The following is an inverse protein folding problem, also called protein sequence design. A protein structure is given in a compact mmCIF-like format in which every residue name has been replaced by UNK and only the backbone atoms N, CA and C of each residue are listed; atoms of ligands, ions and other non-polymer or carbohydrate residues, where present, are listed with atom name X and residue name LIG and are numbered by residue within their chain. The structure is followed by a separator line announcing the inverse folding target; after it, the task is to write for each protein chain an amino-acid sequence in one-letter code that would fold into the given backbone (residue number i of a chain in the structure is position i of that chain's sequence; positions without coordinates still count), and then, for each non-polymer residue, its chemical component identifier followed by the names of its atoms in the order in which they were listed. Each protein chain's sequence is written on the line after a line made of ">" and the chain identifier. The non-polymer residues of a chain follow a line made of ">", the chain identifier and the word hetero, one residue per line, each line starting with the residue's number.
data_IF_760865767685
#
_entry.id   IF_760865767685
#
_cell.length_a   1.000
_cell.length_b   1.000
_cell.length_c   1.000
_cell.angle_alpha   90.00
_cell.angle_beta   90.00
_cell.angle_gamma   90.00
#
_symmetry.space_group_name_H-M   'P 1'
#
loop_
_entity.id
_entity.type
_entity.pdbx_description
1 polymer ?
#
# COMPACT_ATOMS: atom_id res chain seq x y z
N UNK A 1 22.14 17.30 8.12
CA UNK A 1 21.09 17.48 8.56
C UNK A 1 20.45 17.23 9.43
N UNK A 2 20.84 17.37 10.74
CA UNK A 2 20.05 16.96 11.94
C UNK A 2 20.20 18.09 13.19
N UNK A 3 20.10 19.24 13.09
CA UNK A 3 20.77 20.31 14.01
C UNK A 3 19.79 21.75 14.35
N UNK A 4 18.49 21.48 13.61
CA UNK A 4 17.76 22.73 13.46
C UNK A 4 16.34 22.65 14.25
N UNK A 5 15.80 21.54 14.48
CA UNK A 5 14.75 21.47 14.80
C UNK A 5 14.85 20.01 15.79
N UNK A 6 14.41 20.43 16.99
CA UNK A 6 14.30 19.50 18.25
C UNK A 6 13.61 18.91 18.10
N UNK A 7 12.45 17.81 19.06
CA UNK A 7 11.56 16.58 18.80
C UNK A 7 10.67 17.57 17.96
N UNK A 8 10.46 16.49 16.51
CA UNK A 8 9.25 17.14 15.43
C UNK A 8 8.15 17.08 16.16
N UNK A 9 7.34 17.99 16.42
CA UNK A 9 5.66 18.03 16.50
C UNK A 9 4.84 17.02 16.07
N UNK A 10 4.20 15.71 16.54
CA UNK A 10 3.11 15.41 15.90
C UNK A 10 2.61 15.73 14.84
N UNK A 11 2.50 16.48 15.18
CA UNK A 11 1.55 17.10 13.14
C UNK A 11 2.57 17.14 12.71
N UNK A 12 3.41 17.28 12.45
CA UNK A 12 4.71 17.61 11.40
C UNK A 12 5.54 15.62 11.04
N UNK A 13 5.25 15.19 11.90
CA UNK A 13 5.74 13.58 12.04
C UNK A 13 4.52 12.84 10.63
N UNK A 14 2.86 13.69 10.84
CA UNK A 14 1.75 12.83 10.52
C UNK A 14 1.96 13.27 8.51
N UNK A 15 2.15 14.58 8.85
CA UNK A 15 2.53 15.11 7.22
C UNK A 15 3.64 14.40 6.41
N UNK A 16 4.56 14.68 7.55
CA UNK A 16 5.59 13.28 6.63
C UNK A 16 5.00 11.74 6.38
N UNK A 17 4.99 11.00 7.20
CA UNK A 17 3.60 10.08 6.75
C UNK A 17 2.53 10.16 5.70
N UNK A 18 2.00 11.22 5.70
CA UNK A 18 0.98 11.40 4.74
C UNK A 18 1.60 11.75 3.61
N UNK A 19 2.59 11.99 3.41
CA UNK A 19 3.64 12.55 1.87
C UNK A 19 4.20 11.06 1.79
N UNK A 20 4.73 10.20 2.40
CA UNK A 20 5.63 8.82 2.50
C UNK A 20 4.19 8.20 1.51
N UNK A 21 3.11 8.17 2.74
CA UNK A 21 1.85 7.23 2.21
C UNK A 21 1.48 7.24 0.43
N UNK A 22 1.43 9.31 -0.06
CA UNK A 22 1.08 9.56 -1.58
C UNK A 22 2.51 8.93 -2.17
N UNK A 23 3.77 9.43 -1.90
CA UNK A 23 4.62 8.43 -2.91
C UNK A 23 4.42 7.53 -3.34
N UNK A 24 4.66 6.14 -1.93
CA UNK A 24 4.36 4.70 -2.16
C UNK A 24 2.92 4.86 -2.99
N UNK A 25 1.50 5.64 -2.77
CA UNK A 25 0.93 4.98 -3.68
C UNK A 25 0.77 4.95 -4.84
N UNK A 26 1.77 5.82 -5.13
CA UNK A 26 1.98 6.30 -6.62
C UNK A 26 2.93 4.70 -7.46
N UNK A 27 3.68 4.83 -6.49
CA UNK A 27 5.35 3.60 -6.69
C UNK A 27 4.29 2.41 -6.82
N UNK A 28 3.31 2.13 -6.28
CA UNK A 28 2.91 0.81 -5.71
C UNK A 28 1.45 0.77 -7.05
N UNK A 29 1.77 1.73 -7.96
CA UNK A 29 0.47 1.83 -9.10
C UNK A 29 -1.05 1.40 -8.69
N UNK A 30 -1.31 2.28 -7.80
CA UNK A 30 -2.76 2.20 -7.28
C UNK A 30 -3.49 3.29 -8.25
N UNK A 31 -5.09 2.41 -8.25
CA UNK A 31 -5.72 3.25 -8.94
C UNK A 31 -7.00 4.38 -8.38
N UNK A 32 -7.07 3.93 -6.90
CA UNK A 32 -7.40 4.49 -6.23
C UNK A 32 -7.30 3.97 -4.64
N UNK A 33 -7.24 5.22 -3.64
CA UNK A 33 -6.91 5.16 -1.90
C UNK A 33 -8.30 5.30 -1.45
N UNK A 34 -8.95 5.21 -0.61
CA UNK A 34 -9.98 5.48 0.76
C UNK A 34 -9.75 5.48 2.03
N UNK A 35 -9.54 6.49 2.37
CA UNK A 35 -9.49 5.78 3.49
C UNK A 35 -10.56 6.54 4.53
N UNK A 36 -11.53 5.27 5.22
CA UNK A 36 -12.80 5.28 5.67
C UNK A 36 -12.43 5.48 7.19
N UNK A 37 -13.98 6.03 8.05
CA UNK A 37 -13.76 5.65 9.21
C UNK A 37 -13.65 4.32 10.24
N UNK A 38 -13.42 3.34 9.36
CA UNK A 38 -12.98 1.63 10.40
C UNK A 38 -12.19 1.15 9.10
N UNK A 39 -12.03 1.52 8.55
CA UNK A 39 -11.09 0.97 7.20
C UNK A 39 -10.58 1.52 5.82
N UNK A 40 -9.52 0.95 5.21
CA UNK A 40 -8.74 1.81 4.21
C UNK A 40 -9.17 0.87 2.81
N UNK A 41 -9.92 1.22 1.77
CA UNK A 41 -10.26 0.36 0.79
C UNK A 41 -9.31 1.03 -0.69
N UNK A 42 -8.53 -0.12 -0.96
CA UNK A 42 -7.57 0.14 -2.11
C UNK A 42 -7.74 -0.67 -3.21
N UNK A 43 -7.55 0.66 -4.31
CA UNK A 43 -7.75 -0.79 -5.67
C UNK A 43 -6.21 -0.43 -6.50
N UNK A 44 -6.08 -1.51 -6.59
CA UNK A 44 -4.77 -2.00 -7.13
C UNK A 44 -5.16 -0.97 -9.25
N UNK A 45 -3.85 -0.64 -9.80
CA UNK A 45 -3.38 -0.40 -11.04
C UNK A 45 -3.86 -1.51 -11.92
N UNK A 46 -4.17 -1.06 -13.21
CA UNK A 46 -4.51 -2.26 -14.25
C UNK A 46 -3.28 -2.60 -14.70
N UNK A 47 -1.86 -2.00 -14.30
CA UNK A 47 -0.64 -2.47 -14.24
C UNK A 47 -0.37 -4.31 -13.38
N UNK A 48 -0.85 -4.39 -12.40
CA UNK A 48 -0.85 -5.84 -12.07
C UNK A 48 -1.80 -7.20 -12.88
N UNK A 49 -2.71 -6.75 -13.50
CA UNK A 49 -3.08 -7.54 -14.73
C UNK A 49 -2.42 -8.11 -15.89
N UNK A 50 -1.48 -7.13 -15.73
CA UNK A 50 -0.12 -7.62 -16.70
C UNK A 50 0.54 -8.61 -16.30
N UNK A 51 0.85 -8.85 -14.90
CA UNK A 51 1.61 -9.86 -14.32
C UNK A 51 1.00 -11.01 -14.07
N UNK A 52 1.87 -12.02 -14.61
CA UNK A 52 1.51 -13.74 -15.15
C UNK A 52 1.18 -14.11 -13.77
N UNK A 53 0.42 -14.78 -12.85
CA UNK A 53 0.29 -15.35 -11.47
C UNK A 53 0.32 -13.59 -10.36
N UNK A 54 -0.12 -12.77 -11.00
CA UNK A 54 0.09 -11.66 -9.55
C UNK A 54 -1.39 -12.27 -8.79
N UNK A 55 -2.30 -12.86 -8.83
CA UNK A 55 -3.08 -13.29 -7.82
C UNK A 55 -1.96 -13.76 -6.67
N UNK A 56 -1.22 -14.97 -6.71
CA UNK A 56 -0.63 -15.61 -5.85
C UNK A 56 0.55 -14.63 -5.39
N UNK A 57 1.12 -13.97 -6.38
CA UNK A 57 2.01 -12.39 -6.33
C UNK A 57 1.64 -11.71 -4.77
N UNK A 58 0.23 -11.26 -4.73
CA UNK A 58 -0.34 -10.56 -4.02
C UNK A 58 -0.98 -11.27 -2.82
N UNK A 59 -1.07 -12.44 -3.00
CA UNK A 59 -1.26 -13.39 -1.73
C UNK A 59 -0.32 -13.50 -1.09
N UNK A 60 0.29 -14.00 -1.11
CA UNK A 60 2.12 -14.25 -0.76
C UNK A 60 2.83 -12.69 0.18
N UNK A 61 2.59 -12.09 -0.82
CA UNK A 61 2.65 -10.43 -0.38
C UNK A 61 1.97 -9.81 0.84
N UNK A 62 0.57 -10.26 1.10
CA UNK A 62 -0.32 -9.98 2.04
C UNK A 62 -0.54 -10.94 2.70
N UNK A 63 0.20 -11.93 2.93
CA UNK A 63 0.24 -13.22 3.91
C UNK A 63 0.48 -12.28 5.87
N UNK A 64 1.02 -11.42 5.65
CA UNK A 64 1.59 -10.81 6.85
C UNK A 64 -0.23 -9.92 7.51
N UNK A 65 -0.73 -9.74 6.40
CA UNK A 65 -1.98 -8.38 6.80
C UNK A 65 -2.96 -9.39 6.73
N UNK A 66 -2.67 -10.73 6.76
CA UNK A 66 -4.18 -11.67 6.13
C UNK A 66 -5.34 -11.21 7.58
N UNK A 67 -4.96 -11.33 8.44
CA UNK A 67 -5.75 -11.34 10.09
C UNK A 67 -6.56 -9.57 9.67
N UNK A 68 -6.56 -9.12 8.66
CA UNK A 68 -7.66 -7.98 9.07
C UNK A 68 -7.29 -7.31 7.64
N UNK A 69 -7.13 -7.59 6.65
CA UNK A 69 -7.40 -7.39 5.11
C UNK A 69 -7.82 -8.44 4.44
N UNK A 70 -8.97 -8.27 3.36
CA UNK A 70 -10.02 -8.84 2.81
C UNK A 70 -8.98 -8.47 1.43
N UNK A 71 -8.63 -9.08 0.24
CA UNK A 71 -8.15 -9.33 -0.82
C UNK A 71 -9.55 -9.57 -1.63
N UNK A 72 -9.96 -8.79 -3.02
CA UNK A 72 -11.03 -9.34 -3.71
C UNK A 72 -10.91 -8.99 -4.99
N UNK A 73 -11.30 -9.54 -6.02
CA UNK A 73 -10.82 -9.46 -7.48
C UNK A 73 -12.67 -9.49 -7.80
N UNK A 74 -12.55 -8.06 -8.32
CA UNK A 74 -14.13 -7.11 -8.50
C UNK A 74 -13.58 -6.77 -10.19
N UNK A 75 -14.71 -6.86 -10.60
CA UNK A 75 -15.02 -5.55 -12.29
C UNK A 75 -13.31 -6.18 -13.08
N UNK A 76 -12.87 -6.96 -12.83
CA UNK A 76 -11.52 -7.45 -13.43
C UNK A 76 -10.20 -6.11 -12.91
N UNK A 77 -10.77 -5.84 -11.03
CA UNK A 77 -9.72 -4.97 -10.30
C UNK A 77 -8.94 -5.73 -9.11
N UNK A 78 -8.19 -5.89 -9.00
CA UNK A 78 -7.39 -6.37 -7.23
C UNK A 78 -8.64 -5.00 -6.67
N UNK A 79 -8.93 -5.59 -5.21
CA UNK A 79 -9.72 -4.51 -4.42
C UNK A 79 -8.99 -4.86 -3.14
N UNK A 80 -8.31 -4.31 -2.08
CA UNK A 80 -7.83 -4.48 -0.89
C UNK A 80 -8.33 -3.68 0.08
N UNK A 81 -8.94 -4.42 0.97
CA UNK A 81 -10.02 -3.45 2.32
C UNK A 81 -8.81 -3.84 3.55
N UNK A 82 -8.28 -2.74 4.06
CA UNK A 82 -7.85 -2.76 5.61
C UNK A 82 -8.52 -2.93 6.56
N UNK A 83 -8.83 -3.07 7.48
CA UNK A 83 -9.29 -3.13 8.95
C UNK A 83 -8.40 -1.51 9.76
N UNK A 84 -8.66 -0.67 10.19
CA UNK A 84 -8.00 0.28 10.99
C UNK A 84 -7.68 -0.52 12.65
N UNK A 85 -6.67 -0.79 12.93
CA UNK A 85 -6.53 -0.98 13.82
C UNK A 85 -5.23 0.27 14.65
N UNK A 86 -4.32 -0.17 16.15
CA UNK A 86 -3.99 1.09 16.45
C UNK A 86 -2.79 1.55 15.73
N UNK A 87 -2.19 0.35 14.92
CA UNK A 87 -1.26 0.32 13.69
C UNK A 87 -1.07 0.82 12.72
N UNK A 88 -2.35 0.96 12.18
CA UNK A 88 -3.46 1.11 10.85
C UNK A 88 -2.80 1.54 9.57
N UNK A 89 -1.68 3.09 10.42
CA UNK A 89 -0.70 3.98 9.29
C UNK A 89 0.51 3.13 9.27
N UNK A 90 1.40 2.25 9.74
CA UNK A 90 2.18 1.83 9.99
C UNK A 90 2.00 0.65 9.42
N UNK A 91 0.87 0.06 8.80
CA UNK A 91 0.31 -1.59 8.81
C UNK A 91 0.24 -1.11 7.35
N UNK A 92 -0.74 0.06 7.07
CA UNK A 92 -0.75 0.47 5.47
C UNK A 92 0.62 0.65 4.83
N UNK A 93 1.88 1.73 5.51
CA UNK A 93 2.70 1.89 4.55
C UNK A 93 3.30 0.87 4.53
N UNK A 94 3.50 -0.45 5.62
CA UNK A 94 4.69 -1.40 5.06
C UNK A 94 3.54 -2.63 4.11
N UNK A 95 2.22 -2.61 3.95
CA UNK A 95 1.61 -3.05 3.10
C UNK A 95 1.62 -2.28 1.69
N UNK A 96 2.06 -0.95 1.53
CA UNK A 96 2.22 -0.54 0.25
C UNK A 96 3.81 -0.81 -0.41
N UNK A 97 4.50 -0.55 0.61
CA UNK A 97 5.65 -1.58 0.16
C UNK A 97 6.07 -2.86 -0.31
N UNK A 98 5.15 -4.03 0.31
CA UNK A 98 5.31 -5.29 -0.44
C UNK A 98 4.27 -5.04 -1.83
N UNK A 99 3.19 -4.01 -1.72
CA UNK A 99 2.60 -4.05 -3.12
C UNK A 99 3.85 -3.33 -4.08
N UNK A 100 4.25 -2.18 -3.65
CA UNK A 100 5.30 -1.76 -4.74
C UNK A 100 6.31 -2.64 -5.28
N UNK A 101 7.05 -3.63 -4.34
CA UNK A 101 8.29 -4.58 -4.49
C UNK A 101 7.43 -5.37 -5.85
N UNK A 102 6.11 -5.84 -6.06
CA UNK A 102 5.45 -6.75 -6.87
C UNK A 102 5.55 -6.23 -8.22
N UNK A 103 5.39 -4.76 -8.28
CA UNK A 103 5.05 -4.26 -9.38
C UNK A 103 6.82 -4.09 -9.50
N UNK A 104 7.71 -3.46 -8.87
CA UNK A 104 9.06 -3.41 -9.29
C UNK A 104 9.91 -4.55 -9.88
N UNK A 105 9.78 -6.04 -9.25
CA UNK A 105 10.30 -6.71 -9.60
C UNK A 105 9.79 -6.91 -11.06
N UNK A 106 8.52 -7.11 -11.40
CA UNK A 106 7.90 -7.42 -12.70
C UNK A 106 8.53 -6.64 -13.99
N UNK A 107 8.38 -5.38 -13.72
CA UNK A 107 8.62 -4.35 -14.59
C UNK A 107 10.55 -5.09 -14.77
N UNK A 108 11.23 -5.29 -14.10
CA UNK A 108 12.70 -6.12 -14.43
C UNK A 108 12.92 -6.88 -14.73
N UNK A 109 11.55 -7.80 -15.15
CA UNK A 109 12.11 -9.10 -16.06
C UNK A 109 11.32 -8.57 -17.10
N UNK A 110 10.81 -7.63 -17.88
CA UNK A 110 10.67 -7.11 -19.45
C UNK A 110 11.38 -6.11 -20.08
N UNK A 111 12.81 -6.28 -19.27
CA UNK A 111 13.80 -5.35 -19.83
C UNK A 111 15.03 -6.26 -19.86
#
# INVERSE_FOLDING_TARGET
>A
MRDIYGKIPNPVHLLLKKRAIDILSSTAKLADMRVLGSYVDITLGNDYLKIKGVGNLLFESLIPFIGYTKISYIQRQFKIRMDKRRTWVDDLENMLKCLSQVVTTNNKIEE
#
